data_IF_760701021249
#
_entry.id   IF_760701021249
#
_cell.length_a   1.000
_cell.length_b   1.000
_cell.length_c   1.000
_cell.angle_alpha   90.00
_cell.angle_beta   90.00
_cell.angle_gamma   90.00
#
_symmetry.space_group_name_H-M   'P 1'
#
loop_
_entity.id
_entity.type
_entity.pdbx_description
1 polymer ?
#
# COMPACT_ATOMS: atom_id res chain seq x y z
N UNK A 1 49.86 10.73 -76.88
CA UNK A 1 49.77 11.10 -75.45
C UNK A 1 49.50 9.70 -74.48
N UNK A 2 49.62 8.83 -74.65
CA UNK A 2 51.01 7.91 -73.91
C UNK A 2 50.92 8.18 -72.32
N UNK A 3 51.47 7.34 -71.71
CA UNK A 3 51.23 6.99 -70.11
C UNK A 3 51.01 5.59 -70.09
N UNK A 4 51.00 4.51 -70.14
CA UNK A 4 52.10 3.78 -69.76
C UNK A 4 52.01 3.37 -68.27
N UNK A 5 52.16 1.81 -67.73
CA UNK A 5 52.95 0.83 -67.53
C UNK A 5 51.81 -0.05 -66.87
N UNK A 6 52.21 -1.25 -67.75
CA UNK A 6 51.41 -2.57 -67.36
C UNK A 6 52.37 -3.21 -66.06
N UNK A 7 52.76 -3.80 -65.42
CA UNK A 7 53.61 -4.77 -64.37
C UNK A 7 52.61 -5.65 -63.95
N UNK A 8 53.24 -6.72 -64.19
CA UNK A 8 52.41 -7.81 -63.51
C UNK A 8 52.18 -8.60 -62.10
N UNK A 9 51.18 -9.44 -62.24
CA UNK A 9 50.72 -9.95 -60.81
C UNK A 9 51.65 -10.85 -60.62
N UNK A 10 52.65 -10.66 -59.92
CA UNK A 10 53.43 -11.80 -58.81
C UNK A 10 52.34 -12.44 -58.00
N UNK A 11 52.15 -13.52 -57.87
CA UNK A 11 51.74 -14.16 -57.25
C UNK A 11 52.79 -15.20 -55.87
N UNK A 12 52.62 -14.41 -54.94
CA UNK A 12 53.65 -15.42 -54.22
C UNK A 12 52.99 -16.36 -53.78
N UNK A 13 53.41 -17.77 -53.19
CA UNK A 13 52.82 -18.54 -52.75
C UNK A 13 52.43 -18.40 -51.69
N UNK A 14 51.33 -19.20 -50.75
CA UNK A 14 51.07 -18.83 -49.66
C UNK A 14 52.16 -19.12 -48.48
N UNK A 15 52.68 -18.59 -47.46
CA UNK A 15 53.43 -18.57 -46.01
C UNK A 15 52.96 -20.21 -45.37
N UNK A 16 53.63 -21.49 -45.54
CA UNK A 16 53.52 -22.94 -45.16
C UNK A 16 53.72 -22.99 -43.92
N UNK A 17 53.22 -21.67 -43.08
CA UNK A 17 53.52 -21.90 -41.51
C UNK A 17 52.33 -21.20 -41.07
N UNK A 18 51.23 -22.55 -40.91
CA UNK A 18 50.00 -21.89 -40.23
C UNK A 18 50.61 -20.84 -38.81
N UNK A 19 49.81 -19.38 -39.07
CA UNK A 19 49.86 -18.76 -37.53
C UNK A 19 49.44 -19.42 -36.54
N UNK A 20 49.48 -19.71 -35.69
CA UNK A 20 49.22 -20.31 -34.39
C UNK A 20 47.95 -19.64 -33.92
N UNK A 21 46.80 -20.41 -34.11
CA UNK A 21 46.03 -20.42 -34.21
C UNK A 21 45.56 -20.48 -32.16
N UNK A 22 45.85 -19.44 -31.55
CA UNK A 22 45.62 -19.55 -30.27
C UNK A 22 43.65 -19.70 -30.44
N UNK A 23 43.75 -21.60 -29.11
CA UNK A 23 42.72 -22.15 -29.48
C UNK A 23 42.34 -20.61 -28.46
N UNK A 24 40.67 -21.08 -28.18
CA UNK A 24 39.77 -19.74 -27.87
C UNK A 24 39.86 -20.10 -25.98
N UNK A 25 40.33 -21.31 -25.01
CA UNK A 25 41.12 -21.65 -24.33
C UNK A 25 42.23 -21.19 -23.42
N UNK A 26 43.09 -20.47 -24.57
CA UNK A 26 44.70 -20.20 -24.18
C UNK A 26 44.38 -19.20 -23.68
N UNK A 27 43.08 -18.04 -24.00
CA UNK A 27 42.72 -16.88 -23.23
C UNK A 27 42.55 -16.52 -21.73
N UNK A 28 42.80 -17.69 -21.18
CA UNK A 28 41.72 -16.99 -19.99
C UNK A 28 43.37 -17.73 -18.84
N UNK A 29 43.48 -16.89 -17.70
CA UNK A 29 44.34 -17.33 -17.19
C UNK A 29 43.72 -17.99 -15.85
N UNK A 30 43.36 -19.26 -15.84
CA UNK A 30 42.96 -20.00 -14.84
C UNK A 30 42.91 -19.66 -13.39
N UNK A 31 44.58 -19.19 -13.26
CA UNK A 31 45.04 -18.65 -11.79
C UNK A 31 44.45 -17.26 -11.99
N UNK A 32 43.89 -16.04 -12.22
CA UNK A 32 43.23 -15.08 -12.34
C UNK A 32 42.17 -15.25 -11.23
N UNK A 33 42.47 -14.74 -9.76
CA UNK A 33 41.48 -14.78 -8.50
C UNK A 33 40.10 -13.86 -9.31
N UNK A 34 40.00 -13.35 -9.89
CA UNK A 34 38.72 -12.26 -10.17
C UNK A 34 38.13 -13.23 -11.52
N UNK A 35 38.54 -14.62 -12.56
CA UNK A 35 38.08 -15.46 -13.00
C UNK A 35 37.57 -16.29 -12.03
N UNK A 36 38.60 -16.75 -11.26
CA UNK A 36 38.24 -18.24 -10.53
C UNK A 36 36.75 -18.06 -9.77
N UNK A 37 36.65 -16.86 -9.19
CA UNK A 37 35.53 -15.60 -8.36
C UNK A 37 34.66 -15.76 -9.22
N UNK A 38 34.85 -15.17 -10.46
CA UNK A 38 33.40 -15.50 -11.50
C UNK A 38 32.77 -16.53 -11.72
N UNK A 39 33.77 -17.69 -11.97
CA UNK A 39 33.39 -18.80 -12.20
C UNK A 39 32.62 -19.75 -10.71
N UNK A 40 32.99 -19.58 -9.90
CA UNK A 40 32.67 -19.78 -8.73
C UNK A 40 31.43 -19.58 -8.35
N UNK A 41 31.36 -18.05 -8.97
CA UNK A 41 29.81 -17.60 -8.44
C UNK A 41 28.19 -18.55 -8.81
N UNK A 42 27.51 -18.76 -8.16
CA UNK A 42 26.08 -19.04 -8.66
C UNK A 42 25.97 -18.03 -9.79
N UNK A 43 24.74 -18.59 -10.86
CA UNK A 43 24.37 -18.34 -12.05
C UNK A 43 23.70 -16.47 -11.87
N UNK A 44 22.29 -16.88 -10.56
CA UNK A 44 21.81 -15.90 -9.95
C UNK A 44 22.67 -14.70 -9.59
N UNK A 45 23.44 -14.68 -9.03
CA UNK A 45 24.27 -13.77 -8.34
C UNK A 45 25.52 -13.45 -9.03
N UNK A 46 25.53 -13.37 -10.34
CA UNK A 46 26.68 -12.94 -11.53
C UNK A 46 25.57 -12.08 -12.34
N UNK A 47 23.99 -12.50 -12.31
CA UNK A 47 23.56 -11.97 -13.21
C UNK A 47 22.90 -10.24 -12.04
N UNK A 48 23.02 -10.78 -11.33
CA UNK A 48 22.86 -9.10 -9.93
C UNK A 48 23.77 -8.25 -10.15
N UNK A 49 25.02 -9.09 -9.96
CA UNK A 49 26.40 -8.01 -10.19
C UNK A 49 26.39 -7.34 -11.46
N UNK A 50 26.03 -8.18 -12.25
CA UNK A 50 25.70 -7.19 -13.75
C UNK A 50 24.72 -6.17 -13.91
N UNK A 51 23.48 -6.65 -13.05
CA UNK A 51 22.47 -5.58 -13.16
C UNK A 51 23.12 -4.71 -11.97
N UNK A 52 23.61 -4.71 -11.37
CA UNK A 52 24.72 -3.56 -10.15
C UNK A 52 25.16 -2.55 -10.72
N UNK A 53 26.09 -3.13 -11.62
CA UNK A 53 27.17 -2.35 -12.13
C UNK A 53 26.44 -1.43 -13.81
N UNK A 54 25.50 -2.15 -14.43
CA UNK A 54 24.59 -1.56 -15.12
C UNK A 54 24.03 -0.13 -14.42
N UNK A 55 22.84 -0.17 -12.87
CA UNK A 55 22.32 0.15 -13.03
C UNK A 55 23.63 1.84 -12.26
N UNK A 56 24.97 1.02 -11.32
CA UNK A 56 25.52 2.14 -11.22
C UNK A 56 25.82 2.97 -12.13
N UNK A 57 26.13 2.49 -13.67
CA UNK A 57 26.43 3.36 -14.84
C UNK A 57 25.53 4.09 -15.21
N UNK A 58 24.30 3.89 -15.33
CA UNK A 58 22.79 4.89 -15.23
C UNK A 58 23.19 6.18 -14.07
N UNK A 59 23.27 5.30 -12.91
CA UNK A 59 23.58 6.61 -11.94
C UNK A 59 24.31 7.88 -12.28
N UNK A 60 25.66 7.09 -12.65
CA UNK A 60 26.35 8.08 -12.95
C UNK A 60 25.99 9.16 -13.99
N UNK A 61 25.88 8.52 -14.91
CA UNK A 61 25.30 9.19 -15.67
C UNK A 61 24.10 10.72 -15.56
N UNK A 62 23.19 9.94 -14.84
CA UNK A 62 22.05 10.69 -14.83
C UNK A 62 22.81 11.98 -13.52
N UNK A 63 23.78 12.20 -13.12
CA UNK A 63 24.44 12.68 -12.00
C UNK A 63 25.45 13.65 -12.47
N UNK A 64 26.00 13.27 -14.14
CA UNK A 64 26.90 14.22 -14.72
C UNK A 64 25.89 15.56 -15.03
N UNK A 65 26.65 16.47 -14.43
CA UNK A 65 26.33 18.11 -14.69
C UNK A 65 25.85 18.47 -15.60
N UNK A 66 26.99 17.89 -17.06
CA UNK A 66 27.14 18.32 -18.25
C UNK A 66 25.81 17.48 -18.98
N UNK A 67 25.57 16.29 -18.85
CA UNK A 67 24.44 15.76 -19.23
C UNK A 67 23.06 16.29 -18.82
N UNK A 68 23.33 17.11 -17.47
CA UNK A 68 21.84 17.61 -16.77
C UNK A 68 21.88 19.16 -17.84
N UNK A 69 22.45 19.73 -18.09
CA UNK A 69 22.99 21.19 -18.78
C UNK A 69 22.25 20.87 -20.15
N UNK A 70 22.65 19.67 -20.76
CA UNK A 70 23.00 19.65 -22.37
C UNK A 70 20.87 18.80 -22.32
N UNK A 71 20.28 18.60 -21.38
CA UNK A 71 19.37 17.88 -21.44
C UNK A 71 17.77 19.38 -21.27
N UNK A 72 18.40 19.78 -20.53
CA UNK A 72 17.75 21.28 -19.93
C UNK A 72 17.80 22.02 -21.26
N UNK A 73 18.99 22.21 -22.00
CA UNK A 73 18.92 23.31 -23.44
C UNK A 73 18.15 22.49 -24.35
N UNK A 74 17.86 21.64 -24.55
CA UNK A 74 17.18 20.32 -25.49
C UNK A 74 15.95 20.92 -24.84
N UNK A 75 15.22 20.73 -23.53
CA UNK A 75 14.01 20.71 -23.73
C UNK A 75 13.06 22.57 -23.63
N UNK A 76 13.98 23.39 -23.36
CA UNK A 76 13.99 24.69 -23.72
C UNK A 76 13.88 25.10 -25.00
N UNK A 77 14.84 24.38 -26.43
CA UNK A 77 14.55 24.64 -27.58
C UNK A 77 13.24 23.97 -28.27
N UNK A 78 13.13 22.95 -27.90
CA UNK A 78 12.00 22.35 -27.79
C UNK A 78 10.61 23.20 -27.39
N UNK A 79 10.67 23.51 -26.22
CA UNK A 79 9.32 24.60 -25.95
C UNK A 79 9.63 26.27 -26.82
N UNK A 80 10.28 26.34 -27.15
CA UNK A 80 10.68 27.30 -27.98
C UNK A 80 9.58 26.86 -29.52
N UNK A 81 10.13 25.65 -29.67
CA UNK A 81 9.99 25.65 -31.38
C UNK A 81 7.92 24.98 -30.87
N UNK A 82 7.75 25.50 -30.28
CA UNK A 82 5.61 25.25 -30.11
C UNK A 82 4.84 23.93 -30.25
N UNK A 83 5.73 22.66 -30.74
CA UNK A 83 5.03 21.73 -30.94
C UNK A 83 5.30 20.85 -29.59
N UNK A 84 4.35 20.42 -29.00
CA UNK A 84 4.69 19.52 -27.78
C UNK A 84 3.99 18.11 -28.18
N UNK A 85 5.10 17.44 -28.67
CA UNK A 85 4.80 16.06 -29.10
C UNK A 85 5.36 15.38 -27.45
N UNK A 86 4.99 14.18 -27.30
CA UNK A 86 4.93 13.12 -25.92
C UNK A 86 6.67 12.71 -25.73
N UNK A 87 7.44 13.36 -26.72
CA UNK A 87 8.49 13.30 -26.42
C UNK A 87 9.08 14.21 -25.15
N UNK A 88 8.66 15.96 -25.01
CA UNK A 88 8.86 16.76 -24.31
C UNK A 88 8.56 16.27 -22.89
N UNK A 89 7.22 15.69 -22.97
CA UNK A 89 6.95 15.16 -21.69
C UNK A 89 7.58 14.21 -20.91
N UNK A 90 8.10 13.51 -21.38
CA UNK A 90 9.33 12.15 -21.36
C UNK A 90 10.69 12.70 -20.73
N UNK A 91 10.86 13.88 -21.65
CA UNK A 91 12.43 14.62 -21.24
C UNK A 91 11.95 15.61 -20.03
N UNK A 92 10.91 15.85 -19.45
CA UNK A 92 10.52 16.75 -18.51
C UNK A 92 10.17 16.11 -16.88
N UNK A 93 9.80 14.59 -17.65
CA UNK A 93 9.72 13.76 -16.28
C UNK A 93 10.92 12.93 -16.02
N UNK A 94 11.76 12.84 -16.60
CA UNK A 94 13.57 12.45 -16.28
C UNK A 94 14.33 14.18 -15.73
N UNK A 95 14.07 15.52 -16.00
CA UNK A 95 14.13 16.22 -15.70
C UNK A 95 13.58 16.71 -13.93
N UNK A 96 12.30 16.42 -13.86
CA UNK A 96 11.95 16.18 -12.56
C UNK A 96 12.04 15.08 -11.71
N UNK A 97 12.41 14.48 -12.13
CA UNK A 97 12.83 13.36 -11.05
C UNK A 97 14.71 13.37 -10.95
N UNK A 98 15.56 14.03 -11.79
CA UNK A 98 17.04 14.65 -11.74
C UNK A 98 16.74 15.52 -10.49
N UNK A 99 15.88 16.77 -10.16
CA UNK A 99 15.59 17.63 -9.36
C UNK A 99 15.21 17.60 -8.19
N UNK A 100 14.42 16.23 -7.81
CA UNK A 100 14.03 15.55 -6.94
C UNK A 100 15.14 14.74 -5.74
N UNK A 101 16.43 14.74 -6.27
CA UNK A 101 17.58 13.93 -6.16
C UNK A 101 18.75 14.60 -5.57
N UNK A 102 18.59 15.84 -5.26
CA UNK A 102 20.13 16.42 -4.71
C UNK A 102 19.63 16.90 -3.50
N UNK A 103 20.27 15.97 -2.26
CA UNK A 103 20.29 16.81 -0.93
C UNK A 103 21.22 18.16 -1.04
N UNK A 104 20.63 19.06 -1.32
CA UNK A 104 21.21 20.06 -0.09
C UNK A 104 22.16 20.65 0.92
N UNK A 105 23.28 20.79 1.18
CA UNK A 105 24.16 20.79 2.30
C UNK A 105 24.38 21.85 2.87
N UNK A 106 24.67 22.77 3.35
CA UNK A 106 25.16 24.22 4.04
C UNK A 106 24.12 25.04 4.18
N UNK A 107 23.98 26.24 5.12
CA UNK A 107 23.15 27.10 5.10
C UNK A 107 23.39 28.57 5.11
N UNK A 108 22.85 29.29 4.86
CA UNK A 108 23.01 31.11 4.96
C UNK A 108 21.64 32.17 5.07
N UNK A 109 21.33 32.84 5.85
CA UNK A 109 20.08 33.29 6.00
C UNK A 109 20.67 35.35 6.15
N UNK A 110 20.00 36.39 5.95
CA UNK A 110 18.65 36.26 5.73
C UNK A 110 18.47 37.50 4.57
N UNK A 111 17.53 37.82 3.84
CA UNK A 111 16.93 38.97 3.81
C UNK A 111 15.44 38.82 2.95
N UNK A 112 14.56 39.12 3.28
CA UNK A 112 12.66 39.89 3.15
C UNK A 112 11.89 38.95 2.51
N UNK A 113 10.76 39.45 2.96
CA UNK A 113 9.71 38.68 2.27
C UNK A 113 9.01 37.91 2.88
N UNK A 114 7.74 38.29 3.55
CA UNK A 114 6.72 37.14 4.22
C UNK A 114 6.03 36.45 3.44
N UNK A 115 5.36 35.63 3.88
CA UNK A 115 3.91 34.73 4.35
C UNK A 115 3.82 33.49 3.18
N UNK A 116 4.18 32.35 3.71
CA UNK A 116 3.37 31.05 3.94
C UNK A 116 4.74 29.78 4.27
N UNK A 117 4.87 29.59 5.62
CA UNK A 117 5.58 28.67 5.78
C UNK A 117 4.84 28.34 7.27
N UNK A 118 3.83 27.60 7.42
CA UNK A 118 3.59 27.09 8.84
C UNK A 118 3.03 25.55 8.41
N UNK A 119 3.60 24.88 7.49
CA UNK A 119 3.66 23.49 7.52
C UNK A 119 4.55 22.76 8.46
N UNK A 120 4.06 21.95 9.70
CA UNK A 120 5.32 21.40 10.67
C UNK A 120 5.68 20.26 9.85
N UNK A 121 7.12 20.28 9.95
CA UNK A 121 8.11 19.59 9.53
C UNK A 121 7.61 18.44 10.03
N UNK A 122 7.48 17.28 9.41
CA UNK A 122 6.99 15.42 9.91
C UNK A 122 5.75 15.02 9.07
N UNK A 123 6.26 14.76 7.87
CA UNK A 123 5.41 14.12 7.01
C UNK A 123 5.65 13.32 6.08
N UNK A 124 5.94 11.56 6.73
CA UNK A 124 6.71 10.57 6.07
C UNK A 124 5.50 10.21 4.74
N UNK A 125 6.32 9.63 4.02
CA UNK A 125 5.44 9.75 2.33
C UNK A 125 5.15 7.97 2.56
N UNK A 126 4.05 7.45 2.86
CA UNK A 126 4.07 5.61 1.49
C UNK A 126 2.49 6.07 1.17
N UNK A 127 2.54 5.27 0.26
CA UNK A 127 0.99 5.35 -0.29
C UNK A 127 0.54 6.56 -0.83
N UNK A 128 1.02 7.31 -0.87
CA UNK A 128 0.84 9.00 -1.89
C UNK A 128 1.15 8.07 -3.43
N UNK A 129 0.59 7.31 -4.77
CA UNK A 129 0.92 7.23 -5.94
C UNK A 129 0.10 7.99 -6.57
N UNK A 130 -0.41 8.62 -6.12
CA UNK A 130 -1.64 10.18 -6.93
C UNK A 130 -0.45 11.04 -7.54
N UNK A 131 -0.01 10.50 -8.91
CA UNK A 131 0.93 11.32 -9.70
C UNK A 131 0.26 11.83 -11.15
N UNK A 132 0.88 13.18 -10.88
CA UNK A 132 0.17 13.42 -12.37
C UNK A 132 -1.14 13.98 -12.27
N UNK A 133 -1.45 13.03 -13.58
CA UNK A 133 -2.92 13.60 -13.71
C UNK A 133 -4.21 13.03 -13.01
N UNK A 134 -3.46 12.15 -11.81
CA UNK A 134 -4.50 10.92 -11.02
C UNK A 134 -4.37 12.04 -9.87
N UNK A 135 -3.46 13.11 -9.73
CA UNK A 135 -3.67 13.72 -8.67
C UNK A 135 -4.67 14.85 -9.00
N UNK A 136 -4.59 15.35 -10.40
CA UNK A 136 -5.93 16.18 -10.53
C UNK A 136 -7.04 16.36 -10.45
N UNK A 137 -7.54 15.13 -11.25
CA UNK A 137 -8.75 14.18 -11.01
C UNK A 137 -9.63 14.26 -9.98
N UNK A 138 -8.73 14.17 -8.97
CA UNK A 138 -9.88 13.80 -7.08
C UNK A 138 -9.58 15.20 -6.38
N UNK A 139 -10.83 15.33 -5.49
CA UNK A 139 -11.24 16.51 -4.73
C UNK A 139 -9.85 15.95 -3.28
N UNK A 140 -9.45 17.23 -2.69
CA UNK A 140 -8.78 17.30 -1.60
C UNK A 140 -8.92 16.00 -0.34
N UNK A 141 -10.51 15.81 -0.43
CA UNK A 141 -10.64 14.99 0.35
C UNK A 141 -10.96 13.00 0.11
N UNK A 142 -11.55 13.31 -1.30
CA UNK A 142 -11.30 12.05 -2.12
C UNK A 142 -10.08 11.27 -1.98
N UNK A 143 -8.85 12.44 -2.41
CA UNK A 143 -7.42 11.75 -2.58
C UNK A 143 -6.94 11.32 -0.80
N UNK A 144 -7.07 12.07 -0.08
CA UNK A 144 -6.79 11.70 1.46
C UNK A 144 -7.20 10.13 1.52
N UNK A 145 -8.63 9.81 1.43
CA UNK A 145 -9.79 9.13 1.48
C UNK A 145 -8.72 7.74 0.89
N UNK A 146 -8.64 7.90 -0.70
CA UNK A 146 -7.69 6.68 -1.04
C UNK A 146 -6.94 6.63 -0.09
N UNK A 147 -5.53 7.11 -0.15
CA UNK A 147 -4.50 7.33 0.52
C UNK A 147 -4.35 6.37 1.62
N UNK A 148 -5.51 6.58 2.74
CA UNK A 148 -6.15 6.17 3.81
C UNK A 148 -6.19 4.97 3.53
N UNK A 149 -7.26 4.03 2.44
CA UNK A 149 -8.31 3.09 2.44
C UNK A 149 -6.71 2.17 1.54
N UNK A 150 -6.03 2.80 0.66
CA UNK A 150 -4.89 2.09 0.11
C UNK A 150 -4.05 1.52 1.07
N UNK A 151 -3.50 2.34 2.27
CA UNK A 151 -3.16 2.00 3.41
C UNK A 151 -3.01 0.70 4.14
N UNK A 152 -4.35 1.21 4.46
CA UNK A 152 -5.56 -0.08 5.51
C UNK A 152 -5.43 -1.07 4.43
N UNK A 153 -5.77 -1.39 3.16
CA UNK A 153 -5.64 -2.64 2.30
C UNK A 153 -4.15 -3.45 2.54
N UNK A 154 -3.29 -2.30 2.44
CA UNK A 154 -1.89 -2.77 2.85
C UNK A 154 -1.51 -3.44 4.17
N UNK A 155 -1.91 -2.53 5.25
CA UNK A 155 -1.76 -3.04 6.47
C UNK A 155 -2.26 -4.31 7.18
N UNK A 156 -3.50 -4.80 5.99
CA UNK A 156 -4.55 -5.87 6.16
C UNK A 156 -3.73 -7.06 5.83
N UNK A 157 -2.99 -6.79 4.85
CA UNK A 157 -1.64 -7.68 4.08
C UNK A 157 -0.33 -7.89 5.14
N UNK A 158 -0.20 -6.97 5.72
CA UNK A 158 1.33 -6.76 6.60
C UNK A 158 0.70 -7.73 7.61
N UNK A 159 -0.71 -7.92 8.45
CA UNK A 159 -0.83 -8.66 9.64
C UNK A 159 -1.32 -9.75 9.03
N UNK A 160 -1.19 -10.12 7.82
CA UNK A 160 -1.74 -11.57 7.06
C UNK A 160 -3.59 -11.67 7.38
N UNK A 161 -3.86 -10.91 7.78
CA UNK A 161 -5.35 -11.19 7.57
C UNK A 161 -5.83 -10.99 6.01
N UNK A 162 -5.77 -11.01 4.76
CA UNK A 162 -6.02 -10.92 3.95
C UNK A 162 -6.36 -12.59 3.22
N UNK A 163 -7.10 -12.86 2.55
CA UNK A 163 -7.71 -14.06 2.43
C UNK A 163 -7.89 -13.94 0.71
N UNK A 164 -6.99 -13.93 0.22
CA UNK A 164 -6.70 -14.57 -1.39
C UNK A 164 -6.91 -12.76 -1.72
N UNK A 165 -8.38 -12.89 -2.58
CA UNK A 165 -8.90 -11.39 -3.41
C UNK A 165 -10.18 -11.23 -2.77
N UNK A 166 -11.06 -11.94 -1.51
CA UNK A 166 -12.00 -12.19 -1.25
C UNK A 166 -12.50 -10.99 -0.52
N UNK A 167 -11.56 -10.66 0.56
CA UNK A 167 -12.15 -9.88 1.67
C UNK A 167 -12.54 -8.60 0.83
N UNK A 168 -13.37 -7.78 1.74
CA UNK A 168 -13.75 -6.18 1.41
C UNK A 168 -13.29 -5.11 2.54
N UNK A 169 -12.81 -4.28 1.84
CA UNK A 169 -13.02 -2.87 2.47
C UNK A 169 -13.06 -1.60 2.21
N UNK A 170 -13.99 -0.89 2.67
CA UNK A 170 -14.76 0.12 1.48
C UNK A 170 -14.72 1.54 2.48
N UNK A 171 -14.23 2.64 1.81
CA UNK A 171 -14.82 3.88 2.27
C UNK A 171 -16.15 4.71 2.16
N UNK A 172 -16.66 5.40 2.42
CA UNK A 172 -17.92 6.42 1.82
C UNK A 172 -17.45 7.70 2.00
N UNK A 173 -17.21 8.38 0.46
CA UNK A 173 -16.81 9.30 0.26
C UNK A 173 -17.57 10.50 0.66
N UNK A 174 -18.68 10.59 0.26
CA UNK A 174 -20.05 11.80 0.27
C UNK A 174 -20.96 11.16 1.00
N UNK A 175 -21.53 11.69 2.08
CA UNK A 175 -22.81 11.14 2.11
C UNK A 175 -24.05 11.65 1.62
N UNK A 176 -23.63 12.72 0.83
CA UNK A 176 -25.08 13.24 0.08
C UNK A 176 -25.16 12.54 -1.21
N UNK A 177 -23.85 11.88 -1.86
CA UNK A 177 -23.94 11.30 -3.05
C UNK A 177 -23.69 9.66 -3.00
N UNK A 178 -24.14 9.27 -1.83
CA UNK A 178 -23.33 7.59 -1.28
C UNK A 178 -22.61 7.15 -2.60
N UNK A 179 -21.50 7.97 -2.47
CA UNK A 179 -20.15 7.09 -2.92
C UNK A 179 -19.18 6.17 -2.08
N UNK A 180 -18.37 5.29 -2.95
CA UNK A 180 -18.31 4.50 -1.99
C UNK A 180 -16.75 4.38 -2.88
N UNK A 181 -15.38 4.07 -2.26
CA UNK A 181 -14.25 3.26 -3.06
C UNK A 181 -14.06 1.74 -2.06
N UNK A 182 -13.64 0.80 -3.42
CA UNK A 182 -13.40 -0.28 -3.10
C UNK A 182 -12.10 -0.93 -3.96
N UNK A 183 -11.46 -1.61 -3.21
CA UNK A 183 -10.16 -2.64 -4.13
C UNK A 183 -11.34 -3.20 -5.83
N UNK A 184 -10.45 -3.04 -6.45
CA UNK A 184 -10.96 -3.66 -7.72
C UNK A 184 -10.56 -5.15 -7.92
N UNK A 185 -11.65 -6.00 -8.24
CA UNK A 185 -11.69 -7.35 -7.99
C UNK A 185 -10.38 -8.01 -8.81
N UNK A 186 -9.64 -8.74 -8.02
CA UNK A 186 -8.65 -9.89 -8.85
C UNK A 186 -7.26 -9.08 -8.37
N UNK A 187 -6.97 -7.71 -7.07
CA UNK A 187 -5.83 -7.33 -7.14
C UNK A 187 -5.93 -8.17 -5.43
N UNK A 188 -4.67 -8.78 -5.24
CA UNK A 188 -4.15 -8.60 -3.61
C UNK A 188 -3.83 -7.48 -3.08
N UNK A 189 -4.17 -7.62 -1.63
CA UNK A 189 -4.45 -6.30 -1.01
C UNK A 189 -2.72 -5.73 -0.81
N UNK A 190 -1.87 -6.64 -1.15
CA UNK A 190 -0.45 -6.17 -1.49
C UNK A 190 0.08 -5.47 -3.13
N UNK A 191 -1.35 -5.30 -3.70
CA UNK A 191 -0.64 -4.74 -5.01
C UNK A 191 -1.86 -3.33 -4.66
N UNK A 192 -2.47 -3.31 -4.21
CA UNK A 192 -3.56 -2.05 -4.12
C UNK A 192 -2.66 -0.34 -3.74
N UNK A 193 -3.33 0.62 -4.46
CA UNK A 193 -2.44 1.76 -4.48
C UNK A 193 -4.24 2.82 -4.37
N UNK A 194 -3.61 4.12 -4.03
CA UNK A 194 -4.49 5.05 -3.89
C UNK A 194 -5.38 5.27 -5.00
N UNK A 195 -4.77 5.50 -6.14
CA UNK A 195 -5.00 5.56 -7.73
C UNK A 195 -5.88 4.21 -8.65
N UNK A 196 -5.49 2.97 -7.90
CA UNK A 196 -6.16 1.77 -8.37
C UNK A 196 -7.46 1.83 -7.64
N UNK A 197 -7.50 2.21 -6.61
CA UNK A 197 -9.41 2.02 -5.95
C UNK A 197 -10.23 2.57 -6.92
N UNK A 198 -11.33 1.75 -6.99
CA UNK A 198 -12.32 2.45 -7.51
C UNK A 198 -13.76 3.09 -7.14
N UNK A 199 -14.55 3.80 -7.75
CA UNK A 199 -15.58 4.63 -7.07
C UNK A 199 -16.99 3.94 -7.30
N UNK A 200 -17.74 3.47 -6.72
CA UNK A 200 -19.05 3.39 -7.24
C UNK A 200 -20.26 3.97 -6.18
N UNK A 201 -21.33 3.93 -6.87
CA UNK A 201 -22.85 3.96 -5.97
C UNK A 201 -22.94 2.84 -5.09
N UNK A 202 -23.79 2.95 -4.54
CA UNK A 202 -24.67 1.90 -3.55
C UNK A 202 -25.17 1.21 -3.81
N UNK A 203 -26.16 0.78 -5.68
CA UNK A 203 -26.11 -0.03 -6.27
C UNK A 203 -24.75 -1.18 -6.87
N UNK A 204 -23.68 -0.54 -6.49
CA UNK A 204 -22.56 -1.46 -7.11
C UNK A 204 -21.83 -1.15 -8.18
N UNK A 205 -22.39 0.27 -9.00
CA UNK A 205 -22.23 0.28 -10.40
C UNK A 205 -20.97 1.24 -10.42
N UNK A 206 -20.35 1.74 -10.73
CA UNK A 206 -19.01 1.79 -11.14
C UNK A 206 -18.41 3.16 -11.85
N UNK A 207 -18.71 4.27 -11.47
CA UNK A 207 -18.28 5.48 -11.51
C UNK A 207 -17.08 6.37 -12.16
N UNK A 208 -16.00 5.56 -11.03
CA UNK A 208 -14.64 5.57 -11.55
C UNK A 208 -13.98 4.91 -11.33
N UNK A 209 -12.87 3.99 -12.27
CA UNK A 209 -12.51 3.06 -11.96
C UNK A 209 -11.00 3.12 -11.80
N UNK A 210 -10.85 4.32 -11.46
CA UNK A 210 -9.04 4.58 -10.87
C UNK A 210 -8.57 4.46 -12.09
N UNK A 211 -6.86 3.59 -11.87
CA UNK A 211 -6.07 3.75 -12.81
C UNK A 211 -5.97 2.39 -13.29
N UNK A 212 -7.28 1.22 -13.41
CA UNK A 212 -7.34 -0.03 -13.33
C UNK A 212 -8.49 -0.22 -14.14
N UNK A 213 -8.64 -1.26 -15.35
CA UNK A 213 -9.74 -1.99 -16.13
C UNK A 213 -10.51 -2.91 -15.51
N UNK A 214 -10.35 -3.37 -14.39
CA UNK A 214 -10.81 -4.42 -13.50
C UNK A 214 -11.96 -3.62 -12.87
N UNK A 215 -13.12 -5.06 -12.78
CA UNK A 215 -14.52 -4.75 -11.99
C UNK A 215 -14.28 -5.16 -11.05
N UNK A 216 -15.37 -4.72 -9.72
CA UNK A 216 -15.35 -4.96 -8.67
C UNK A 216 -16.42 -6.35 -8.24
N UNK A 217 -16.28 -6.74 -7.01
CA UNK A 217 -16.94 -8.07 -6.41
C UNK A 217 -18.28 -7.59 -5.75
N UNK A 218 -19.06 -7.20 -6.80
CA UNK A 218 -20.88 -6.81 -6.33
C UNK A 218 -20.90 -7.53 -5.20
N UNK A 219 -21.36 -9.19 -5.38
CA UNK A 219 -21.52 -9.71 -4.27
C UNK A 219 -21.33 -9.34 -2.70
N UNK A 220 -19.70 -9.33 -2.93
CA UNK A 220 -18.78 -8.56 -1.68
C UNK A 220 -19.02 -7.34 -1.05
N UNK A 221 -19.91 -6.73 -2.18
CA UNK A 221 -20.35 -5.10 -1.77
C UNK A 221 -21.95 -5.23 -1.30
N UNK A 222 -23.03 -6.46 -1.38
CA UNK A 222 -23.96 -6.38 -0.86
C UNK A 222 -23.68 -6.21 0.85
N UNK A 223 -23.33 -6.48 1.22
CA UNK A 223 -23.36 -6.78 2.79
C UNK A 223 -22.96 -5.27 3.19
N UNK A 224 -21.89 -4.51 2.93
CA UNK A 224 -21.58 -2.72 2.96
C UNK A 224 -22.70 -2.11 2.35
N UNK A 225 -23.07 -2.48 1.33
CA UNK A 225 -24.39 -1.56 0.91
C UNK A 225 -25.50 -1.67 2.20
N UNK A 226 -26.28 -2.70 2.25
CA UNK A 226 -27.30 -2.81 3.04
C UNK A 226 -26.85 -2.42 4.40
N UNK A 227 -25.40 -2.23 5.23
CA UNK A 227 -24.96 -1.55 6.25
C UNK A 227 -24.62 0.07 6.42
N UNK A 228 -24.52 0.64 4.83
CA UNK A 228 -24.35 1.99 4.84
C UNK A 228 -25.85 2.35 4.48
N UNK A 229 -27.00 1.66 4.34
CA UNK A 229 -27.91 2.44 4.13
C UNK A 229 -29.04 2.57 5.20
N UNK A 230 -28.27 1.68 6.05
CA UNK A 230 -29.38 1.77 7.23
C UNK A 230 -28.32 2.73 8.22
N UNK A 231 -26.70 2.88 8.17
CA UNK A 231 -25.89 3.45 8.90
C UNK A 231 -25.38 4.69 7.84
N UNK A 232 -26.08 5.82 7.91
CA UNK A 232 -25.51 7.12 7.49
C UNK A 232 -23.84 7.91 8.37
N UNK A 233 -24.03 7.51 9.42
CA UNK A 233 -23.08 7.37 10.21
C UNK A 233 -21.93 6.92 9.99
N UNK A 234 -21.90 5.48 9.31
CA UNK A 234 -20.88 4.74 9.04
C UNK A 234 -20.14 5.16 7.84
N UNK A 235 -18.80 5.52 8.06
CA UNK A 235 -18.10 5.99 6.80
C UNK A 235 -16.82 4.58 6.32
N UNK A 236 -15.99 3.98 7.09
CA UNK A 236 -15.41 2.84 7.13
C UNK A 236 -15.97 1.27 7.04
N UNK A 237 -16.08 0.20 6.55
CA UNK A 237 -16.32 -1.16 6.65
C UNK A 237 -15.42 -1.85 6.51
N UNK A 238 -15.19 -2.61 7.34
CA UNK A 238 -13.58 -3.72 6.95
C UNK A 238 -14.53 -4.98 7.30
N UNK A 239 -14.46 -6.31 6.58
CA UNK A 239 -14.90 -7.20 6.30
C UNK A 239 -13.53 -8.74 6.53
N UNK A 240 -13.59 -9.02 6.90
CA UNK A 240 -12.11 -10.05 6.75
C UNK A 240 -12.58 -10.93 7.59
N UNK A 241 -11.47 -12.66 6.91
CA UNK A 241 -11.87 -14.22 7.41
C UNK A 241 -10.65 -14.60 8.03
N UNK A 242 -10.48 -13.87 8.76
CA UNK A 242 -9.29 -14.58 9.66
C UNK A 242 -9.42 -15.71 10.33
N UNK A 243 -8.13 -16.73 10.07
CA UNK A 243 -9.03 -17.53 11.14
C UNK A 243 -9.58 -18.02 12.46
N UNK A 244 -8.72 -17.33 13.16
CA UNK A 244 -9.38 -16.30 14.77
C UNK A 244 -10.64 -16.37 14.66
N UNK A 245 -10.95 -15.61 13.63
CA UNK A 245 -11.96 -15.09 13.88
C UNK A 245 -13.31 -15.80 13.29
N UNK A 246 -13.30 -16.58 11.98
CA UNK A 246 -13.79 -17.80 11.88
C UNK A 246 -13.95 -19.07 12.65
N UNK A 247 -13.24 -19.22 13.39
CA UNK A 247 -13.40 -20.11 14.34
C UNK A 247 -14.20 -19.69 15.82
N UNK A 248 -14.05 -18.24 16.19
CA UNK A 248 -14.76 -17.62 17.49
C UNK A 248 -16.04 -17.43 16.54
N UNK A 249 -16.84 -16.95 15.25
CA UNK A 249 -17.84 -17.05 14.78
C UNK A 249 -18.71 -18.28 15.40
N UNK A 250 -18.15 -19.47 15.24
CA UNK A 250 -18.68 -20.78 14.98
C UNK A 250 -19.05 -21.22 16.61
N UNK A 251 -18.19 -21.18 17.56
CA UNK A 251 -18.40 -20.82 18.67
C UNK A 251 -20.01 -20.32 19.27
N UNK A 252 -20.19 -21.12 19.96
CA UNK A 252 -21.53 -21.17 20.48
C UNK A 252 -21.85 -20.09 21.76
N UNK A 253 -20.30 -19.77 22.61
CA UNK A 253 -20.32 -18.53 23.46
C UNK A 253 -19.89 -17.33 22.91
N UNK A 254 -19.64 -17.84 21.27
CA UNK A 254 -19.39 -16.22 20.25
C UNK A 254 -17.90 -15.51 21.26
N UNK A 255 -17.79 -14.07 20.92
CA UNK A 255 -16.96 -13.68 21.65
C UNK A 255 -17.12 -13.36 23.36
N UNK A 256 -15.98 -13.74 24.02
CA UNK A 256 -15.76 -14.08 25.71
C UNK A 256 -15.18 -12.77 25.98
N UNK A 257 -15.86 -12.23 26.84
CA UNK A 257 -15.19 -11.18 27.48
C UNK A 257 -13.96 -10.96 28.67
N UNK A 258 -12.92 -11.56 27.77
CA UNK A 258 -11.51 -12.75 28.25
C UNK A 258 -10.14 -11.71 28.27
N UNK A 259 -10.22 -10.37 27.39
CA UNK A 259 -9.26 -9.77 27.48
C UNK A 259 -9.87 -8.08 27.12
N UNK A 260 -8.65 -7.18 27.64
CA UNK A 260 -9.24 -5.94 27.37
C UNK A 260 -9.32 -5.43 25.99
N UNK A 261 -8.80 -6.51 24.92
CA UNK A 261 -9.03 -6.03 23.64
C UNK A 261 -10.19 -6.01 23.22
N UNK A 262 -11.12 -7.60 23.99
CA UNK A 262 -12.27 -7.71 23.88
C UNK A 262 -13.60 -6.61 24.37
N UNK A 263 -12.94 -6.57 25.36
CA UNK A 263 -14.05 -5.36 26.50
C UNK A 263 -14.14 -4.44 25.26
N UNK A 264 -12.90 -3.88 24.66
CA UNK A 264 -13.02 -2.38 23.92
C UNK A 264 -13.71 -2.69 22.85
N UNK A 265 -14.17 -3.41 22.81
CA UNK A 265 -15.58 -3.56 21.54
C UNK A 265 -16.75 -3.05 21.76
N UNK A 266 -17.01 -2.85 22.74
CA UNK A 266 -18.27 -2.58 23.13
C UNK A 266 -19.18 -3.96 22.97
N UNK A 267 -20.38 -3.53 22.66
CA UNK A 267 -21.53 -4.75 22.48
C UNK A 267 -20.97 -5.29 21.13
N UNK A 268 -20.83 -6.21 20.47
CA UNK A 268 -20.89 -7.28 19.53
C UNK A 268 -22.38 -8.19 19.27
N UNK A 269 -22.66 -7.86 17.83
CA UNK A 269 -24.10 -7.96 17.24
C UNK A 269 -23.46 -9.10 16.73
N UNK A 270 -24.44 -10.20 16.37
CA UNK A 270 -24.24 -11.73 15.84
C UNK A 270 -25.50 -11.64 14.34
N UNK A 271 -24.57 -12.26 13.30
CA UNK A 271 -25.75 -12.40 12.27
C UNK A 271 -25.56 -14.40 12.01
N UNK A 272 -26.28 -14.68 11.99
CA UNK A 272 -26.39 -16.02 11.57
C UNK A 272 -26.66 -16.84 10.01
N UNK A 273 -25.53 -17.29 9.43
CA UNK A 273 -25.16 -17.80 8.42
C UNK A 273 -26.50 -18.01 7.23
N UNK A 274 -27.25 -17.49 6.19
CA UNK A 274 -27.91 -17.98 5.37
C UNK A 274 -27.59 -18.23 3.89
N UNK A 275 -26.26 -18.33 3.79
CA UNK A 275 -25.75 -18.49 2.17
C UNK A 275 -24.84 -17.29 1.80
N UNK A 276 -24.22 -17.73 1.03
CA UNK A 276 -23.35 -16.89 0.30
C UNK A 276 -24.41 -15.23 -0.40
N UNK A 277 -25.30 -15.69 -0.86
CA UNK A 277 -26.17 -14.81 -1.42
C UNK A 277 -27.19 -14.04 -0.83
N UNK A 278 -26.85 -12.55 -0.42
CA UNK A 278 -27.49 -11.61 0.27
C UNK A 278 -28.97 -11.27 -0.47
N UNK A 279 -29.86 -11.96 0.05
CA UNK A 279 -31.49 -11.19 -0.78
C UNK A 279 -31.68 -9.98 0.23
N UNK A 280 -32.40 -9.37 -0.15
CA UNK A 280 -33.34 -8.16 0.80
C UNK A 280 -33.85 -8.41 1.81
N UNK A 281 -34.30 -9.49 2.27
CA UNK A 281 -34.56 -10.06 3.89
C UNK A 281 -33.25 -10.50 4.53
N UNK A 282 -32.57 -10.48 4.58
CA UNK A 282 -31.35 -11.14 4.56
C UNK A 282 -30.20 -9.72 4.85
N UNK A 283 -30.62 -8.90 4.18
CA UNK A 283 -29.93 -6.99 4.05
C UNK A 283 -30.66 -6.64 5.61
N UNK A 284 -32.06 -6.89 5.56
CA UNK A 284 -32.78 -5.76 6.61
C UNK A 284 -32.67 -6.71 8.27
N UNK A 285 -32.32 -7.84 7.98
CA UNK A 285 -31.96 -9.19 9.14
C UNK A 285 -30.42 -8.69 9.64
N UNK A 286 -29.66 -8.09 8.81
CA UNK A 286 -28.49 -7.75 9.20
C UNK A 286 -28.32 -6.18 9.78
N UNK A 287 -29.17 -5.49 9.21
CA UNK A 287 -29.28 -4.12 9.64
C UNK A 287 -30.09 -4.28 10.38
N UNK A 288 -31.11 -5.12 11.16
CA UNK A 288 -31.67 -4.81 12.88
C UNK A 288 -31.01 -5.82 13.37
N UNK A 289 -29.61 -6.86 13.26
CA UNK A 289 -29.00 -7.26 14.22
C UNK A 289 -27.91 -6.66 14.58
N UNK A 290 -27.46 -5.93 13.53
CA UNK A 290 -26.33 -4.54 13.68
C UNK A 290 -26.38 -3.58 14.81
N UNK A 291 -28.35 -2.94 14.43
CA UNK A 291 -28.31 -1.78 15.12
C UNK A 291 -27.41 -0.69 15.02
N UNK A 292 -28.48 0.33 15.84
CA UNK A 292 -27.78 1.95 15.35
C UNK A 292 -26.38 2.33 16.22
N UNK A 293 -25.98 1.55 17.32
CA UNK A 293 -25.05 1.74 17.48
C UNK A 293 -23.66 0.73 18.02
N UNK A 294 -24.09 -0.50 17.94
CA UNK A 294 -22.67 -1.35 17.16
C UNK A 294 -21.69 -1.34 16.49
N UNK A 295 -20.67 -1.72 16.88
CA UNK A 295 -19.22 -1.38 15.88
C UNK A 295 -18.80 -2.17 15.20
N UNK A 296 -19.43 -3.57 15.94
CA UNK A 296 -18.89 -5.00 15.84
C UNK A 296 -19.95 -5.84 15.16
N UNK A 297 -19.99 -6.58 13.87
CA UNK A 297 -21.06 -7.91 13.88
C UNK A 297 -20.15 -9.08 13.61
N UNK A 298 -20.38 -10.17 13.92
CA UNK A 298 -19.79 -11.32 13.65
C UNK A 298 -20.75 -12.18 12.90
N UNK A 299 -20.57 -12.84 11.76
CA UNK A 299 -21.42 -13.30 11.04
C UNK A 299 -20.62 -14.58 10.86
N UNK A 300 -21.96 -15.66 11.85
CA UNK A 300 -21.70 -16.75 12.20
C UNK A 300 -21.26 -17.65 11.36
N UNK A 301 -20.41 -18.77 11.67
CA UNK A 301 -19.92 -19.66 10.44
C UNK A 301 -18.98 -18.84 9.40
N UNK A 302 -18.72 -17.57 9.20
CA UNK A 302 -18.33 -16.28 8.02
C UNK A 302 -17.22 -16.27 8.53
N UNK A 303 -17.45 -14.48 9.34
CA UNK A 303 -16.18 -13.40 9.07
C UNK A 303 -16.65 -12.72 10.36
N UNK A 304 -15.56 -11.73 10.28
CA UNK A 304 -15.73 -10.46 11.05
C UNK A 304 -15.40 -9.35 9.92
N UNK A 305 -16.80 -8.29 10.77
CA UNK A 305 -17.29 -7.10 10.48
C UNK A 305 -17.17 -6.13 11.47
N UNK A 306 -16.41 -4.55 10.65
CA UNK A 306 -16.05 -3.90 11.62
C UNK A 306 -16.43 -2.57 10.92
N UNK A 307 -17.09 -1.60 12.03
CA UNK A 307 -17.29 -0.34 11.02
C UNK A 307 -16.98 0.99 11.83
N UNK A 308 -16.75 2.17 11.05
CA UNK A 308 -16.38 3.22 12.24
C UNK A 308 -16.96 4.68 11.14
N UNK A 309 -16.92 5.80 11.82
CA UNK A 309 -17.30 7.33 11.44
C UNK A 309 -15.77 7.56 10.73
N UNK A 310 -14.77 6.78 10.64
CA UNK A 310 -13.61 6.92 10.51
C UNK A 310 -12.87 5.71 9.62
N UNK A 311 -12.07 5.67 8.75
CA UNK A 311 -10.96 4.92 8.17
C UNK A 311 -10.48 4.55 9.59
N UNK A 312 -9.98 5.23 10.58
CA UNK A 312 -9.04 4.95 11.72
C UNK A 312 -9.84 4.13 12.93
N UNK A 313 -11.21 4.55 13.19
CA UNK A 313 -12.24 4.30 13.78
C UNK A 313 -12.09 2.54 13.82
N UNK A 314 -12.58 2.23 12.15
CA UNK A 314 -13.27 0.47 11.57
C UNK A 314 -11.84 0.05 12.12
N UNK A 315 -10.61 0.30 11.67
CA UNK A 315 -9.32 -0.27 11.77
C UNK A 315 -9.14 -1.07 13.31
N UNK A 316 -8.96 0.57 13.97
CA UNK A 316 -9.02 0.25 15.76
C UNK A 316 -10.11 -1.28 15.82
N UNK A 317 -11.35 -1.48 15.44
CA UNK A 317 -12.52 -2.17 15.73
C UNK A 317 -11.89 -3.83 15.45
N UNK A 318 -11.30 -3.76 14.13
CA UNK A 318 -10.83 -4.87 13.64
C UNK A 318 -10.18 -5.07 13.96
N UNK A 319 -8.89 -4.67 14.56
CA UNK A 319 -7.70 -5.12 15.19
C UNK A 319 -7.70 -5.52 16.45
N UNK A 320 -8.26 -5.16 17.15
CA UNK A 320 -8.84 -5.27 18.88
C UNK A 320 -9.72 -6.38 18.59
N UNK A 321 -10.67 -6.42 17.45
CA UNK A 321 -11.83 -7.91 17.15
C UNK A 321 -10.99 -9.49 17.23
N UNK A 322 -10.12 -8.88 15.82
CA UNK A 322 -9.32 -9.88 15.58
C UNK A 322 -8.16 -10.65 16.51
N UNK A 323 -7.37 -9.40 17.22
CA UNK A 323 -7.10 -10.04 18.28
C UNK A 323 -7.58 -10.91 19.39
N UNK A 324 -8.51 -10.00 19.98
CA UNK A 324 -9.40 -10.58 20.61
C UNK A 324 -10.23 -11.86 20.52
N UNK A 325 -10.26 -12.66 19.14
CA UNK A 325 -10.60 -13.58 18.69
C UNK A 325 -9.19 -14.79 18.66
N UNK A 326 -8.13 -14.32 18.57
CA UNK A 326 -6.89 -15.14 18.59
C UNK A 326 -6.31 -15.03 19.91
N UNK A 327 -6.82 -14.25 21.22
CA UNK A 327 -7.06 -14.97 22.41
C UNK A 327 -7.20 -15.42 22.78
N UNK A 328 -9.01 -15.33 22.61
CA UNK A 328 -9.76 -16.47 23.32
C UNK A 328 -9.81 -17.94 22.38
N UNK A 329 -9.26 -18.19 21.04
CA UNK A 329 -9.01 -19.45 20.60
C UNK A 329 -7.75 -20.18 21.47
N UNK A 330 -6.99 -19.63 21.68
CA UNK A 330 -5.43 -20.08 21.98
C UNK A 330 -5.72 -20.10 23.72
N UNK A 331 -6.91 -19.37 24.72
CA UNK A 331 -7.07 -19.37 25.83
C UNK A 331 -8.13 -20.72 25.91
N UNK A 332 -8.92 -20.90 25.21
CA UNK A 332 -9.76 -22.26 24.80
C UNK A 332 -9.29 -23.29 25.21
N UNK A 333 -8.35 -23.61 24.47
CA UNK A 333 -7.67 -24.88 23.50
C UNK A 333 -6.48 -24.96 24.93
N UNK A 334 -5.99 -24.13 26.10
CA UNK A 334 -5.02 -24.54 26.94
C UNK A 334 -6.21 -24.38 28.67
N UNK A 335 -7.05 -24.19 28.47
CA UNK A 335 -8.34 -24.26 29.35
C UNK A 335 -8.82 -24.97 29.29
N UNK A 336 -9.25 -26.12 28.29
CA UNK A 336 -9.95 -27.07 27.88
C UNK A 336 -11.48 -26.96 27.80
N UNK A 337 -11.83 -25.05 27.73
CA UNK A 337 -12.81 -24.85 27.16
C UNK A 337 -13.89 -23.62 28.21
N UNK A 338 -14.95 -23.16 28.38
CA UNK A 338 -15.35 -21.65 28.51
C UNK A 338 -15.41 -21.64 30.07
N UNK A 339 -15.87 -22.71 30.75
CA UNK A 339 -16.00 -22.87 31.82
C UNK A 339 -14.72 -22.91 33.14
N UNK A 340 -13.86 -23.00 32.35
CA UNK A 340 -12.37 -22.98 33.07
C UNK A 340 -11.70 -21.16 32.98
N UNK A 341 -12.81 -20.77 32.40
CA UNK A 341 -12.22 -18.85 32.17
C UNK A 341 -12.30 -18.04 33.23
N UNK A 342 -11.85 -17.38 33.72
CA UNK A 342 -12.23 -15.81 34.81
C UNK A 342 -12.57 -14.70 33.62
N UNK A 343 -13.65 -14.45 33.33
CA UNK A 343 -14.22 -13.58 32.52
C UNK A 343 -14.02 -11.96 33.47
N UNK A 344 -13.69 -11.10 32.85
CA UNK A 344 -13.65 -9.52 33.17
C UNK A 344 -14.73 -9.09 33.40
N UNK A 345 -15.43 -8.53 33.79
CA UNK A 345 -16.43 -7.42 34.24
C UNK A 345 -16.22 -6.22 33.36
N UNK A 346 -17.18 -6.23 31.99
CA UNK A 346 -16.96 -5.11 31.37
C UNK A 346 -17.54 -3.99 32.18
N UNK A 347 -18.51 -3.72 33.20
CA UNK A 347 -18.39 -2.41 33.77
C UNK A 347 -17.19 -1.96 34.52
N UNK A 348 -16.13 -2.82 34.65
CA UNK A 348 -14.80 -2.43 35.08
C UNK A 348 -14.14 -1.74 33.68
N UNK A 349 -14.21 -2.03 32.78
CA UNK A 349 -13.53 -2.11 31.66
C UNK A 349 -13.87 0.27 31.51
N UNK A 350 -12.91 0.69 31.70
CA UNK A 350 -12.67 2.18 31.37
C UNK A 350 -12.19 2.37 30.16
N UNK A 351 -12.83 2.87 29.30
CA UNK A 351 -12.72 3.69 27.84
C UNK A 351 -11.72 4.31 28.09
N UNK A 352 -10.22 4.68 27.47
CA UNK A 352 -9.66 5.52 27.66
C UNK A 352 -10.48 6.73 26.93
N UNK A 353 -10.39 7.69 28.22
CA UNK A 353 -10.96 8.45 27.86
C UNK A 353 -10.96 9.32 26.74
N UNK A 354 -12.10 10.00 25.74
CA UNK A 354 -12.04 10.49 24.50
C UNK A 354 -11.16 11.99 24.60
N UNK A 355 -10.81 12.22 25.73
CA UNK A 355 -9.99 13.68 25.82
C UNK A 355 -9.17 13.26 27.36
N UNK A 356 -8.14 13.14 27.02
CA UNK A 356 -6.76 13.19 28.23
C UNK A 356 -7.48 14.57 29.31
N UNK A 357 -7.45 14.16 30.46
CA UNK A 357 -8.11 15.34 31.82
C UNK A 357 -6.56 16.53 31.35
N UNK A 358 -6.81 17.44 31.40
CA UNK A 358 -5.39 18.07 31.53
C UNK A 358 -5.41 18.45 33.21
N UNK A 359 -4.19 17.32 33.40
CA UNK A 359 -4.52 17.34 35.04
C UNK A 359 -2.57 17.83 34.79
N UNK A 360 -2.61 19.07 35.15
CA UNK A 360 -0.91 19.66 35.47
C UNK A 360 -0.74 20.91 34.27
N UNK A 361 -0.79 21.91 34.46
CA UNK A 361 -0.11 22.90 34.13
C UNK A 361 0.33 23.05 32.31
N UNK A 362 -1.22 23.86 31.74
CA UNK A 362 -0.39 25.51 30.73
C UNK A 362 0.96 25.08 29.83
N UNK A 363 0.87 24.01 29.35
CA UNK A 363 1.86 24.10 28.28
C UNK A 363 2.15 22.34 27.70
N UNK A 364 1.04 22.07 28.03
CA UNK A 364 1.30 21.06 26.40
C UNK A 364 0.05 20.97 25.58
N UNK A 365 0.70 21.43 24.54
CA UNK A 365 -0.61 20.97 23.31
C UNK A 365 -0.46 19.77 22.14
N UNK A 366 -0.46 18.51 23.60
CA UNK A 366 -0.70 17.30 22.54
C UNK A 366 -2.06 17.44 21.87
N UNK A 367 -2.32 17.29 20.49
CA UNK A 367 -3.52 16.86 19.67
C UNK A 367 -4.29 16.02 20.25
N UNK A 368 -5.23 16.23 19.80
CA UNK A 368 -6.72 15.51 20.65
C UNK A 368 -7.10 14.55 19.52
N UNK A 369 -6.35 13.39 19.85
CA UNK A 369 -7.08 11.77 19.21
C UNK A 369 -8.54 11.61 19.20
N UNK A 370 -8.82 11.22 17.85
CA UNK A 370 -10.48 10.14 17.83
C UNK A 370 -9.98 8.99 18.39
N UNK A 371 -10.47 7.94 18.01
CA UNK A 371 -10.59 6.62 18.54
C UNK A 371 -9.70 5.72 16.99
N UNK A 372 -8.69 5.64 17.48
CA UNK A 372 -7.76 4.51 16.64
C UNK A 372 -6.68 5.67 15.65
N UNK A 373 -7.38 6.87 15.81
CA UNK A 373 -5.89 7.88 14.91
C UNK A 373 -4.68 7.72 15.52
N UNK A 374 -4.52 7.78 16.40
CA UNK A 374 -3.34 7.91 16.99
C UNK A 374 -2.12 6.36 16.59
N UNK A 375 -3.06 4.97 17.29
CA UNK A 375 -2.53 4.00 16.70
C UNK A 375 -2.54 3.50 14.84
N UNK A 376 -3.41 3.79 14.35
CA UNK A 376 -3.29 3.89 12.90
C UNK A 376 -2.12 4.71 12.17
N UNK A 377 -2.10 6.03 12.89
CA UNK A 377 -0.63 6.81 12.35
C UNK A 377 0.57 6.06 12.87
N UNK A 378 0.65 5.34 13.92
CA UNK A 378 1.71 4.46 14.30
C UNK A 378 2.27 3.42 12.95
N UNK A 379 1.34 2.66 12.82
CA UNK A 379 1.31 1.56 11.49
C UNK A 379 1.90 2.07 10.23
N UNK A 380 0.88 3.46 10.09
CA UNK A 380 1.09 4.23 8.67
C UNK A 380 2.56 4.56 8.82
N UNK A 381 3.75 4.68 9.96
CA UNK A 381 4.94 4.91 9.64
C UNK A 381 5.65 3.66 9.33
N UNK A 382 5.07 2.40 9.49
CA UNK A 382 5.86 1.42 9.16
C UNK A 382 5.46 1.02 7.82
N UNK A 383 4.71 1.36 7.23
CA UNK A 383 4.49 1.34 5.57
C UNK A 383 5.56 2.20 4.86
N UNK A 384 5.47 3.65 6.07
CA UNK A 384 6.19 4.47 5.57
C UNK A 384 7.70 4.68 5.64
N UNK A 385 8.31 3.57 5.79
CA UNK A 385 9.86 3.33 6.02
C UNK A 385 10.20 1.79 5.24
N UNK A 386 8.69 1.23 4.82
CA UNK A 386 8.96 0.27 3.86
C UNK A 386 8.95 0.30 2.58
N UNK A 387 10.24 1.27 2.21
CA UNK A 387 10.73 0.77 0.86
C UNK A 387 12.26 0.69 0.96
N UNK A 388 13.26 -0.12 0.71
CA UNK A 388 12.99 -1.44 1.34
C UNK A 388 14.59 -1.43 1.93
N UNK A 389 14.62 -2.11 2.80
CA UNK A 389 15.71 -2.88 3.75
C UNK A 389 14.73 -3.76 3.95
N UNK A 390 15.32 -5.35 2.97
CA UNK A 390 15.02 -6.62 3.92
C UNK A 390 13.39 -7.29 4.10
N UNK A 391 13.06 -7.83 2.99
CA UNK A 391 12.71 -9.02 3.35
C UNK A 391 13.66 -10.28 3.32
N UNK A 392 14.11 -10.33 4.51
CA UNK A 392 14.60 -11.79 4.81
C UNK A 392 13.58 -12.92 4.23
N UNK A 393 13.67 -13.56 3.46
CA UNK A 393 13.57 -15.54 3.61
C UNK A 393 14.46 -15.82 2.92
#
# INVERSE_FOLDING_TARGET
>A
MNGDSGAGVVTAPPPTTAPHKERYFDRVDESNPEYQRERNMAPDLRQDFNMMEQKKRVSMILQSPAFCEELETMIQDQLKKGKTPTSLLALQQIADFMSTSMPSMYPAAPQGGMAALNMSLGMVTPVNDLRGSDSISYDKGEKMLRCKLAAFYRLTDLFGWSQLIYNHLTVRLNTDEERFLIVPFGLLYSEVTASSLVRMNLQGEIVDRGSTNLGVNKAGFVLHSAIYSSRPDVKCIVHVHTAAGAAVSAMKCGLLPISPEALSLGEVSYHDYQGILLDQEECALIQRNLGPTNKVLILRNHGLVAIGETVEEAFYYIHNLVTACEIQVRTLASAGGPDNLVMLDPSKYKSRPRVPEVDGDGSSTQPKWQIGEQEFEAFMRILGGSSPRHTRL
#
